data_IF_455265853138
#
_entry.id   IF_455265853138
#
_cell.length_a   1.000
_cell.length_b   1.000
_cell.length_c   1.000
_cell.angle_alpha   90.00
_cell.angle_beta   90.00
_cell.angle_gamma   90.00
#
_symmetry.space_group_name_H-M   'P 1'
#
loop_
_entity.id
_entity.type
_entity.pdbx_description
1 polymer ?
#
# COMPACT_ATOMS: atom_id res chain seq x y z
N UNK A 1 -2.66 15.32 20.64
CA UNK A 1 -4.14 14.01 21.72
C UNK A 1 -4.55 14.06 19.98
N UNK A 2 -3.89 13.96 18.80
CA UNK A 2 -4.66 13.75 17.58
C UNK A 2 -4.03 12.18 16.93
N UNK A 3 -3.78 11.25 17.68
CA UNK A 3 -3.85 10.10 17.20
C UNK A 3 -4.36 9.11 18.21
N UNK A 4 -5.19 9.40 18.87
CA UNK A 4 -6.27 8.23 18.92
C UNK A 4 -8.06 8.52 18.73
N UNK A 5 -8.11 9.07 17.36
CA UNK A 5 -9.08 9.10 16.88
C UNK A 5 -9.26 7.96 15.52
N UNK A 6 -8.23 7.17 15.10
CA UNK A 6 -7.61 6.72 14.01
C UNK A 6 -8.47 4.91 14.62
N UNK A 7 -8.20 4.61 15.81
CA UNK A 7 -8.33 3.45 16.56
C UNK A 7 -9.62 3.60 16.57
N UNK A 8 -11.11 4.03 16.43
CA UNK A 8 -12.17 3.80 16.77
C UNK A 8 -12.97 3.43 15.57
N UNK A 9 -12.19 3.87 13.88
CA UNK A 9 -12.78 3.72 12.71
C UNK A 9 -12.84 2.00 12.59
N UNK A 10 -12.01 1.17 13.02
CA UNK A 10 -11.41 -0.11 13.06
C UNK A 10 -13.08 -0.50 13.68
N UNK A 11 -13.56 -0.35 14.51
CA UNK A 11 -14.12 -1.00 15.02
C UNK A 11 -15.74 -1.50 14.40
N UNK A 12 -16.27 -0.48 13.74
CA UNK A 12 -17.68 0.00 13.01
C UNK A 12 -17.96 -0.99 11.62
N UNK A 13 -16.90 -1.83 11.03
CA UNK A 13 -17.05 -1.99 9.86
C UNK A 13 -17.84 -3.93 10.01
N UNK A 14 -17.79 -4.42 11.61
CA UNK A 14 -18.29 -6.01 11.66
C UNK A 14 -19.85 -5.64 11.85
N UNK A 15 -20.67 -4.82 11.38
CA UNK A 15 -22.50 -4.69 11.40
C UNK A 15 -22.61 -4.69 10.19
N UNK A 16 -21.80 -5.16 9.29
CA UNK A 16 -23.06 -5.11 7.55
C UNK A 16 -23.12 -6.63 8.03
N UNK A 17 -24.01 -7.43 8.65
CA UNK A 17 -24.31 -8.78 8.67
C UNK A 17 -25.38 -9.08 7.13
N UNK A 18 -24.55 -9.23 6.17
CA UNK A 18 -24.99 -9.23 4.86
C UNK A 18 -25.77 -10.98 5.19
N UNK A 19 -27.42 -11.19 4.55
CA UNK A 19 -28.09 -12.14 5.10
C UNK A 19 -27.39 -13.66 4.15
N UNK A 20 -26.92 -14.39 5.27
CA UNK A 20 -26.09 -15.91 4.40
C UNK A 20 -27.58 -16.44 3.89
N UNK A 21 -27.04 -16.29 2.59
CA UNK A 21 -27.41 -16.89 1.19
C UNK A 21 -26.93 -18.30 1.45
N UNK A 22 -27.14 -19.31 2.00
CA UNK A 22 -26.99 -20.57 1.86
C UNK A 22 -26.77 -21.08 0.21
N UNK A 23 -25.17 -21.26 0.11
CA UNK A 23 -24.92 -21.32 -1.42
C UNK A 23 -23.84 -22.50 -1.06
N UNK A 24 -24.00 -23.38 -1.94
CA UNK A 24 -22.67 -24.31 -2.28
C UNK A 24 -21.73 -23.56 -1.74
N UNK A 25 -20.91 -23.87 -0.73
CA UNK A 25 -19.29 -23.72 -0.53
C UNK A 25 -18.40 -23.53 -1.60
N UNK A 26 -18.81 -21.74 -2.10
CA UNK A 26 -17.48 -21.53 -2.71
C UNK A 26 -16.96 -20.85 -1.36
N UNK A 27 -15.99 -21.55 -1.32
CA UNK A 27 -14.48 -20.93 -0.40
C UNK A 27 -14.38 -19.43 -0.37
N UNK A 28 -14.51 -19.23 -1.69
CA UNK A 28 -13.59 -17.75 -2.43
C UNK A 28 -14.64 -17.01 -2.71
N UNK A 29 -15.51 -17.39 -2.69
CA UNK A 29 -16.92 -16.18 -3.27
C UNK A 29 -17.31 -15.29 -1.75
N UNK A 30 -17.56 -13.94 -1.61
CA UNK A 30 -18.20 -13.03 -0.73
C UNK A 30 -16.95 -11.62 -0.80
N UNK A 31 -17.76 -11.22 0.53
CA UNK A 31 -17.33 -10.12 0.95
C UNK A 31 -16.07 -10.29 1.80
N UNK A 32 -14.72 -10.11 2.12
CA UNK A 32 -13.95 -10.40 2.37
C UNK A 32 -13.06 -8.95 3.32
N UNK A 33 -12.95 -9.14 4.15
CA UNK A 33 -12.04 -7.81 4.86
C UNK A 33 -10.72 -8.58 5.56
N UNK A 34 -9.59 -7.83 5.88
CA UNK A 34 -8.51 -8.21 6.07
C UNK A 34 -7.52 -7.65 6.77
N UNK A 35 -6.91 -7.86 7.66
CA UNK A 35 -5.66 -6.69 8.06
C UNK A 35 -4.36 -7.29 7.60
N UNK A 36 -3.48 -6.03 6.88
CA UNK A 36 -2.29 -6.88 6.47
C UNK A 36 -0.66 -6.21 7.46
N UNK A 37 0.26 -6.58 7.17
CA UNK A 37 1.47 -5.82 7.71
C UNK A 37 2.81 -7.06 6.66
N UNK A 38 3.80 -6.46 6.88
CA UNK A 38 5.09 -6.49 6.08
C UNK A 38 6.22 -5.92 6.02
N UNK A 39 7.25 -6.29 5.72
CA UNK A 39 8.83 -5.56 4.63
C UNK A 39 8.02 -4.65 4.11
N UNK A 40 8.72 -3.41 4.05
CA UNK A 40 8.16 -2.45 2.73
C UNK A 40 9.89 -1.80 2.63
N UNK A 41 9.98 -1.82 1.40
CA UNK A 41 11.33 -0.76 0.68
C UNK A 41 10.57 -0.11 -0.64
N UNK A 42 11.55 1.41 -0.22
CA UNK A 42 10.65 2.36 -1.35
C UNK A 42 12.57 2.96 -1.60
N UNK A 43 12.26 2.83 -3.31
CA UNK A 43 13.53 3.21 -3.63
C UNK A 43 12.94 4.26 -4.46
N UNK A 44 14.09 5.31 -4.85
CA UNK A 44 14.02 6.34 -5.31
C UNK A 44 15.10 6.19 -6.97
N UNK A 45 15.07 6.23 -7.69
CA UNK A 45 15.05 5.67 -9.34
C UNK A 45 16.23 7.01 -9.54
N UNK A 46 17.27 6.40 -10.22
CA UNK A 46 18.31 7.23 -10.18
C UNK A 46 17.89 7.68 -11.67
N UNK A 47 16.76 8.21 -12.43
CA UNK A 47 16.57 8.65 -13.63
C UNK A 47 17.14 9.84 -13.66
N UNK A 48 17.76 10.44 -13.08
CA UNK A 48 18.56 11.71 -12.68
C UNK A 48 20.09 11.67 -13.32
N UNK A 49 21.09 10.13 -12.86
CA UNK A 49 21.90 10.61 -12.99
C UNK A 49 22.49 9.28 -13.96
N UNK A 50 22.94 10.52 -15.18
CA UNK A 50 23.36 9.96 -16.20
C UNK A 50 25.20 9.63 -16.30
N UNK A 51 25.68 9.84 -14.67
CA UNK A 51 26.95 10.15 -14.61
C UNK A 51 27.89 8.94 -13.84
N UNK A 52 27.28 7.51 -14.16
CA UNK A 52 27.94 5.90 -14.00
C UNK A 52 28.51 6.14 -12.38
N UNK A 53 27.93 6.82 -11.71
CA UNK A 53 28.39 6.53 -10.11
C UNK A 53 27.29 5.37 -9.97
N UNK A 54 27.30 4.20 -9.62
CA UNK A 54 26.20 3.05 -9.29
C UNK A 54 26.04 3.10 -7.82
N UNK A 55 26.25 4.17 -7.09
CA UNK A 55 25.98 4.31 -5.54
C UNK A 55 24.87 4.96 -4.83
N UNK A 56 24.11 5.38 -5.69
CA UNK A 56 22.97 6.90 -5.34
C UNK A 56 21.67 6.22 -5.19
N UNK A 57 21.44 4.58 -5.03
CA UNK A 57 20.01 4.20 -4.74
C UNK A 57 20.13 4.45 -3.06
N UNK A 58 19.04 5.29 -2.75
CA UNK A 58 19.09 5.17 -0.92
C UNK A 58 17.38 4.52 -1.14
N UNK A 59 17.37 3.52 -0.53
CA UNK A 59 16.80 2.93 0.27
C UNK A 59 15.57 3.00 1.41
N UNK A 60 14.90 3.07 1.41
CA UNK A 60 14.09 3.62 2.96
C UNK A 60 13.61 2.13 3.36
N UNK A 61 13.66 1.63 4.16
CA UNK A 61 13.47 0.19 4.57
C UNK A 61 12.54 0.61 5.77
N UNK A 62 11.34 -0.06 6.41
CA UNK A 62 10.47 -0.19 6.75
C UNK A 62 9.15 -1.38 7.25
N UNK A 63 8.28 -1.05 8.02
CA UNK A 63 7.23 -2.04 8.31
C UNK A 63 6.05 -1.42 7.96
N UNK A 64 5.17 -2.06 6.60
CA UNK A 64 3.82 -1.52 6.41
C UNK A 64 2.74 -2.32 6.78
N UNK A 65 1.83 -1.17 7.10
CA UNK A 65 0.48 -2.23 7.83
C UNK A 65 -0.67 -1.44 7.32
N UNK A 66 -1.56 -2.27 7.63
CA UNK A 66 -3.05 -1.56 7.67
C UNK A 66 -4.12 -2.75 7.26
N UNK A 67 -5.14 -2.13 6.40
CA UNK A 67 -6.66 -2.92 6.50
C UNK A 67 -7.18 -3.21 4.98
N UNK A 68 -7.69 -3.71 4.44
CA UNK A 68 -8.11 -4.26 2.81
C UNK A 68 -9.59 -4.28 3.65
N UNK A 69 -10.43 -4.18 2.13
CA UNK A 69 -11.68 -4.99 1.86
C UNK A 69 -11.87 -5.23 0.67
N UNK A 70 -12.72 -6.50 0.25
CA UNK A 70 -12.61 -6.92 -1.24
C UNK A 70 -13.79 -7.74 -1.59
N UNK A 71 -14.55 -7.99 -2.63
CA UNK A 71 -15.38 -8.63 -3.14
C UNK A 71 -14.61 -9.84 -3.93
N UNK A 72 -15.04 -11.08 -3.60
CA UNK A 72 -14.81 -11.96 -5.32
C UNK A 72 -15.77 -12.58 -5.11
N UNK A 73 -15.96 -13.48 -6.53
CA UNK A 73 -16.58 -14.43 -7.75
C UNK A 73 -15.77 -15.28 -7.71
N UNK A 74 -16.32 -16.98 -7.67
CA UNK A 74 -15.17 -18.00 -7.42
C UNK A 74 -16.39 -18.45 -8.83
N UNK A 75 -15.81 -18.66 -10.31
CA UNK A 75 -16.11 -19.86 -10.85
C UNK A 75 -15.61 -20.85 -10.82
N UNK A 76 -15.77 -21.53 -9.89
CA UNK A 76 -15.46 -23.19 -9.40
C UNK A 76 -13.81 -23.46 -10.11
N UNK A 77 -12.84 -22.85 -10.89
CA UNK A 77 -11.63 -23.00 -10.99
C UNK A 77 -10.87 -21.87 -10.92
N UNK A 78 -11.63 -20.61 -11.12
CA UNK A 78 -10.47 -19.41 -10.79
C UNK A 78 -11.98 -18.14 -10.46
N UNK A 79 -11.49 -17.53 -10.03
CA UNK A 79 -11.85 -16.28 -8.92
C UNK A 79 -11.24 -14.84 -9.02
N UNK A 80 -12.13 -14.21 -9.43
CA UNK A 80 -11.91 -12.79 -9.71
C UNK A 80 -12.47 -11.72 -8.68
N UNK A 81 -12.20 -10.92 -8.78
CA UNK A 81 -12.64 -9.51 -7.47
C UNK A 81 -12.03 -8.31 -7.05
N UNK A 82 -12.87 -7.25 -6.80
CA UNK A 82 -12.26 -5.86 -6.69
C UNK A 82 -11.51 -5.97 -5.15
N UNK A 83 -10.51 -5.12 -5.31
CA UNK A 83 -10.62 -4.56 -3.59
C UNK A 83 -9.96 -3.09 -3.54
N UNK A 84 -9.63 -2.41 -1.77
CA UNK A 84 -9.59 -1.16 -1.64
C UNK A 84 -8.92 -1.57 -0.18
N UNK A 85 -7.41 -0.91 -0.28
CA UNK A 85 -6.80 -0.95 0.38
C UNK A 85 -6.49 0.54 1.54
N UNK A 86 -6.34 0.54 2.43
CA UNK A 86 -5.45 1.57 2.85
C UNK A 86 -3.97 0.83 4.29
N UNK A 87 -3.09 1.25 3.64
CA UNK A 87 -2.09 1.06 4.43
C UNK A 87 -1.15 2.62 4.47
N UNK A 88 -0.16 2.18 5.75
CA UNK A 88 0.87 2.91 6.53
C UNK A 88 2.06 2.68 6.20
N UNK A 89 3.32 3.67 6.26
CA UNK A 89 4.32 2.56 6.82
C UNK A 89 5.08 3.24 7.99
N UNK A 90 5.92 2.56 8.21
CA UNK A 90 6.97 3.02 9.19
C UNK A 90 8.56 3.86 8.66
N UNK A 91 8.52 3.18 7.71
CA UNK A 91 9.52 3.62 6.89
C UNK A 91 9.92 5.15 6.67
N UNK A 92 11.11 5.44 7.30
CA UNK A 92 12.01 6.80 8.05
C UNK A 92 13.03 6.88 7.49
N UNK A 93 13.88 8.09 6.98
CA UNK A 93 15.18 8.32 6.68
C UNK A 93 15.31 9.38 7.43
N UNK A 94 16.36 8.68 8.26
CA UNK A 94 17.49 9.75 9.24
C UNK A 94 18.62 10.40 8.88
N UNK A 95 18.18 11.32 8.09
CA UNK A 95 19.53 12.50 7.65
C UNK A 95 20.60 12.53 8.83
N UNK A 96 21.61 11.90 9.12
CA UNK A 96 23.15 12.63 9.89
C UNK A 96 23.30 13.21 8.75
N UNK A 97 23.87 14.60 9.62
CA UNK A 97 24.52 15.91 9.44
C UNK A 97 25.76 15.27 8.01
N UNK A 98 25.78 16.03 6.89
CA UNK A 98 26.42 15.43 5.72
C UNK A 98 26.65 14.85 4.33
N UNK A 99 25.45 14.28 4.09
CA UNK A 99 25.20 13.45 3.17
C UNK A 99 24.08 14.04 2.71
N UNK A 100 23.77 15.13 0.75
CA UNK A 100 23.45 15.83 0.58
C UNK A 100 23.27 15.20 -0.70
N UNK A 101 23.07 13.87 -0.77
CA UNK A 101 22.57 12.78 -1.98
C UNK A 101 21.20 12.17 -1.62
N UNK A 102 20.28 12.24 -2.67
CA UNK A 102 19.22 11.81 -3.47
C UNK A 102 17.86 12.14 -3.22
N UNK A 103 17.41 12.42 -1.66
CA UNK A 103 15.89 13.24 -1.67
C UNK A 103 16.12 15.32 -1.04
N UNK A 104 17.47 15.63 -0.96
CA UNK A 104 17.29 16.78 -1.08
C UNK A 104 17.45 17.88 0.70
N UNK A 105 16.23 17.42 0.63
CA UNK A 105 16.34 18.16 1.71
C UNK A 105 15.26 17.36 3.24
N UNK A 106 16.07 17.13 4.12
CA UNK A 106 14.84 16.55 5.37
C UNK A 106 14.41 15.57 5.57
N UNK A 107 13.63 15.23 6.69
CA UNK A 107 13.23 13.40 7.09
C UNK A 107 12.28 13.34 5.83
N UNK A 108 12.42 12.31 5.22
CA UNK A 108 11.25 11.44 4.47
C UNK A 108 10.41 10.32 4.89
N UNK A 109 9.20 10.61 5.67
CA UNK A 109 8.13 9.42 6.05
C UNK A 109 7.48 9.47 4.99
N UNK A 110 7.54 7.61 4.58
CA UNK A 110 6.42 7.14 4.29
C UNK A 110 5.10 7.22 4.67
N UNK A 111 4.33 8.11 4.13
CA UNK A 111 2.67 8.07 4.83
C UNK A 111 1.87 7.06 4.30
N UNK A 112 0.68 7.69 4.09
CA UNK A 112 -0.45 6.91 3.85
C UNK A 112 -0.34 5.83 2.61
N UNK A 113 -0.83 4.85 2.03
CA UNK A 113 -1.00 4.34 0.47
C UNK A 113 -2.24 4.01 0.31
N UNK A 114 -2.91 4.48 -0.72
CA UNK A 114 -4.68 3.62 -1.05
C UNK A 114 -4.30 3.12 -2.17
N UNK A 115 -4.79 2.08 -2.50
CA UNK A 115 -5.23 1.72 -3.35
C UNK A 115 -6.27 0.83 -3.36
N UNK A 116 -6.82 0.58 -4.98
CA UNK A 116 -7.92 0.11 -5.98
C UNK A 116 -7.29 -0.42 -6.84
N UNK A 117 -7.92 -1.79 -7.02
CA UNK A 117 -7.52 -2.82 -7.63
C UNK A 117 -8.86 -3.85 -8.09
N UNK A 118 -7.70 -4.77 -9.15
CA UNK A 118 -8.91 -6.06 -9.22
C UNK A 118 -8.06 -6.92 -8.81
N UNK A 119 -7.95 -7.97 -8.41
CA UNK A 119 -7.25 -9.96 -8.82
C UNK A 119 -8.28 -10.79 -9.59
N UNK A 120 -7.15 -11.69 -9.91
CA UNK A 120 -7.53 -12.85 -10.61
C UNK A 120 -6.90 -13.61 -10.11
N UNK A 121 -7.30 -14.77 -9.97
CA UNK A 121 -6.95 -16.36 -8.79
C UNK A 121 -7.12 -17.50 -9.43
N UNK A 122 -6.34 -18.44 -9.44
CA UNK A 122 -6.92 -20.02 -9.71
C UNK A 122 -6.73 -21.13 -8.37
N UNK A 123 -7.97 -21.29 -8.19
CA UNK A 123 -7.53 -22.73 -6.86
C UNK A 123 -6.66 -23.93 -7.28
N UNK A 124 -5.61 -23.50 -6.88
CA UNK A 124 -4.45 -24.44 -6.80
C UNK A 124 -4.51 -25.87 -5.71
N UNK A 125 -5.55 -25.58 -4.88
CA UNK A 125 -6.09 -26.52 -3.97
C UNK A 125 -7.13 -25.96 -3.73
N UNK A 126 -8.37 -27.06 -3.08
CA UNK A 126 -9.34 -26.61 -2.74
C UNK A 126 -9.29 -25.43 -1.72
N UNK A 127 -8.23 -25.65 -0.78
CA UNK A 127 -8.30 -24.58 0.36
C UNK A 127 -7.01 -23.23 -0.08
N UNK A 128 -6.55 -23.20 -1.52
CA UNK A 128 -5.49 -22.34 -1.54
C UNK A 128 -5.64 -21.77 -3.02
N UNK A 129 -5.46 -20.59 -3.02
CA UNK A 129 -6.11 -20.14 -3.99
C UNK A 129 -4.36 -19.06 -4.40
N UNK A 130 -3.80 -19.48 -5.57
CA UNK A 130 -2.90 -18.68 -6.63
C UNK A 130 -3.50 -17.50 -7.13
N UNK A 131 -3.07 -15.86 -7.16
CA UNK A 131 -3.37 -15.02 -7.08
C UNK A 131 -2.40 -13.88 -7.54
N UNK A 132 -2.80 -13.17 -8.43
CA UNK A 132 -2.35 -11.97 -9.08
C UNK A 132 -3.26 -11.09 -9.02
N UNK A 133 -2.73 -9.25 -8.80
CA UNK A 133 -3.75 -8.44 -8.75
C UNK A 133 -3.45 -7.09 -9.26
N UNK A 134 -3.70 -6.09 -9.48
CA UNK A 134 -3.33 -4.86 -10.29
C UNK A 134 -4.74 -3.81 -10.17
N UNK A 135 -3.53 -2.60 -10.02
CA UNK A 135 -4.92 -1.42 -10.16
C UNK A 135 -3.85 -0.08 -9.70
N UNK A 136 -4.51 0.84 -9.57
CA UNK A 136 -4.32 2.47 -8.70
C UNK A 136 -4.07 2.74 -7.53
N UNK A 137 -2.79 3.18 -6.99
CA UNK A 137 -2.00 3.64 -5.77
C UNK A 137 -2.18 4.83 -6.11
N UNK A 138 -2.04 5.31 -4.49
CA UNK A 138 -1.57 6.79 -4.23
C UNK A 138 -1.01 6.99 -3.07
N UNK A 139 0.16 7.17 -2.91
CA UNK A 139 0.76 7.77 -1.18
C UNK A 139 0.64 8.61 -1.23
N UNK A 140 1.12 9.02 0.03
CA UNK A 140 1.42 10.12 0.56
C UNK A 140 2.96 10.39 0.81
N UNK A 141 3.53 10.96 0.69
CA UNK A 141 5.26 11.24 1.25
C UNK A 141 4.89 12.68 2.49
N UNK A 142 5.81 12.39 3.42
CA UNK A 142 5.70 13.64 4.34
C UNK A 142 7.18 13.93 4.44
N UNK A 143 7.80 15.26 3.65
CA UNK A 143 8.82 16.11 3.80
C UNK A 143 9.06 17.09 4.90
N UNK A 144 9.78 16.44 5.83
CA UNK A 144 10.14 17.54 6.87
C UNK A 144 11.62 18.14 6.37
N UNK A 145 11.39 19.05 6.07
CA UNK A 145 12.79 20.32 6.24
C UNK A 145 12.82 21.56 6.83
N UNK A 146 14.17 20.96 7.89
CA UNK A 146 14.57 22.35 8.54
C UNK A 146 15.85 22.67 8.24
N UNK A 147 16.04 24.04 8.19
CA UNK A 147 16.79 24.08 7.97
C UNK A 147 17.52 25.38 9.45
N UNK A 148 16.94 24.58 10.41
CA UNK A 148 17.64 25.24 11.83
C UNK A 148 16.40 26.52 12.34
N UNK A 149 15.79 27.25 11.68
CA UNK A 149 15.07 28.18 11.50
C UNK A 149 13.55 28.52 11.42
N UNK A 150 12.99 27.45 10.62
CA UNK A 150 11.51 27.19 10.22
C UNK A 150 11.26 25.96 9.01
N UNK A 151 10.54 25.35 10.32
CA UNK A 151 10.18 23.80 9.43
C UNK A 151 8.82 23.80 8.39
N UNK A 152 9.50 23.68 7.73
CA UNK A 152 8.59 23.26 6.68
C UNK A 152 7.95 21.99 6.26
N UNK A 153 6.55 21.87 6.36
CA UNK A 153 5.83 20.47 6.73
C UNK A 153 5.17 20.35 5.42
N UNK A 154 5.48 19.73 4.19
CA UNK A 154 4.82 19.78 2.56
C UNK A 154 4.76 17.98 2.53
N UNK A 155 3.53 18.21 1.75
CA UNK A 155 3.08 16.68 1.83
C UNK A 155 2.79 16.71 0.32
N UNK A 156 3.79 15.55 -0.34
CA UNK A 156 3.24 15.00 -1.80
C UNK A 156 2.53 13.78 -1.86
N UNK A 157 1.63 14.33 -3.02
CA UNK A 157 0.38 12.78 -3.64
C UNK A 157 1.09 12.04 -4.61
N UNK A 158 1.96 11.09 -4.45
CA UNK A 158 2.11 10.65 -5.26
C UNK A 158 1.11 9.40 -6.47
N UNK A 159 0.70 9.45 -7.21
CA UNK A 159 -0.11 8.47 -8.41
C UNK A 159 0.68 7.98 -8.57
N UNK A 160 0.41 6.13 -9.27
CA UNK A 160 0.89 5.17 -9.58
C UNK A 160 0.57 4.21 -10.05
N UNK A 161 0.64 3.00 -10.46
CA UNK A 161 0.47 1.42 -9.99
C UNK A 161 0.90 0.49 -9.38
N UNK A 162 -0.21 -0.41 -8.45
CA UNK A 162 0.59 -1.25 -8.16
C UNK A 162 0.31 -3.06 -8.79
N UNK A 163 1.13 -3.99 -8.95
CA UNK A 163 1.22 -4.75 -9.34
C UNK A 163 0.97 -5.94 -8.39
N UNK A 164 0.67 -7.16 -7.82
CA UNK A 164 0.80 -7.89 -6.65
C UNK A 164 0.95 -9.73 -6.96
N UNK A 165 1.63 -10.38 -6.65
CA UNK A 165 0.68 -11.40 -6.23
C UNK A 165 0.83 -12.83 -6.00
N UNK A 166 0.09 -13.41 -4.91
CA UNK A 166 0.23 -14.14 -3.56
C UNK A 166 -0.61 -15.25 -3.76
N UNK A 167 -0.60 -15.95 -2.37
CA UNK A 167 -0.99 -16.78 -1.80
C UNK A 167 -1.80 -17.07 -1.03
N UNK A 168 -3.37 -17.13 -1.42
CA UNK A 168 -4.60 -16.88 -0.01
C UNK A 168 -4.58 -18.45 0.30
N UNK A 169 -4.80 -18.94 1.66
CA UNK A 169 -5.36 -20.24 2.38
C UNK A 169 -6.21 -20.10 3.41
N UNK A 170 -7.39 -20.58 3.09
CA UNK A 170 -8.97 -20.76 3.60
C UNK A 170 -8.50 -21.51 4.46
N UNK A 171 -8.52 -21.03 6.21
CA UNK A 171 -8.29 -22.24 7.09
C UNK A 171 -9.25 -22.76 7.66
N UNK A 172 -10.72 -22.40 7.50
CA UNK A 172 -12.63 -22.07 7.03
C UNK A 172 -13.08 -21.87 6.03
N UNK A 173 -14.07 -22.07 6.70
CA UNK A 173 -15.41 -20.65 5.66
C UNK A 173 -15.01 -19.34 5.44
N UNK A 174 -14.67 -19.20 6.53
CA UNK A 174 -14.90 -17.70 6.81
C UNK A 174 -13.76 -16.71 7.32
N UNK A 175 -12.38 -17.69 7.55
CA UNK A 175 -11.50 -17.03 7.46
C UNK A 175 -9.66 -17.79 6.98
N UNK A 176 -9.26 -16.84 6.26
CA UNK A 176 -8.29 -16.95 5.52
C UNK A 176 -6.97 -16.14 6.16
N UNK A 177 -5.73 -16.99 5.70
CA UNK A 177 -4.29 -15.94 5.41
C UNK A 177 -4.06 -15.93 3.88
N UNK A 178 -3.13 -14.57 3.82
CA UNK A 178 -2.14 -14.37 2.79
C UNK A 178 -1.22 -13.89 2.70
N UNK A 179 -0.01 -14.63 1.73
CA UNK A 179 0.92 -13.99 1.75
C UNK A 179 1.28 -13.39 0.16
N UNK A 180 1.90 -12.01 0.08
CA UNK A 180 1.71 -11.35 -1.44
C UNK A 180 2.85 -10.73 -1.43
N UNK A 181 3.26 -10.89 -2.59
CA UNK A 181 4.73 -9.75 -3.02
C UNK A 181 3.57 -8.71 -4.24
N UNK A 182 4.88 -7.38 -3.84
CA UNK A 182 3.81 -6.11 -4.55
C UNK A 182 4.81 -5.11 -5.16
N UNK A 183 4.79 -5.26 -6.14
CA UNK A 183 5.41 -3.97 -7.02
C UNK A 183 4.03 -2.81 -6.94
N UNK A 184 5.42 -1.22 -6.37
CA UNK A 184 4.54 -0.21 -6.96
C UNK A 184 5.38 0.80 -7.56
N UNK A 185 4.82 1.56 -8.84
CA UNK A 185 5.68 2.42 -9.25
C UNK A 185 5.12 3.67 -9.30
N UNK A 186 5.29 4.96 -9.20
CA UNK A 186 5.25 6.52 -8.50
C UNK A 186 5.66 6.90 -9.72
N UNK A 187 4.79 7.86 -10.43
CA UNK A 187 5.30 8.08 -12.09
C UNK A 187 4.81 9.63 -11.94
N UNK A 188 3.95 9.83 -10.93
CA UNK A 188 3.51 11.31 -10.95
C UNK A 188 3.57 12.09 -9.24
N UNK A 189 4.25 12.95 -8.85
CA UNK A 189 3.74 13.63 -7.73
C UNK A 189 3.22 14.96 -8.12
N UNK A 190 2.46 15.30 -6.81
CA UNK A 190 2.21 16.61 -6.60
C UNK A 190 2.15 17.45 -5.49
N UNK A 191 2.65 18.79 -5.37
CA UNK A 191 3.24 19.17 -4.02
C UNK A 191 1.55 20.12 -3.60
N UNK A 192 1.47 19.34 -2.09
CA UNK A 192 -0.07 20.00 -1.79
C UNK A 192 0.69 21.21 -0.88
N UNK A 193 0.33 22.46 -1.19
CA UNK A 193 0.27 23.35 -0.12
C UNK A 193 -0.40 23.94 0.92
N UNK A 194 -0.54 23.50 1.89
CA UNK A 194 -0.93 23.83 3.15
C UNK A 194 -2.17 25.10 2.97
N UNK A 195 -3.49 24.86 2.27
CA UNK A 195 -4.41 26.11 2.22
C UNK A 195 -3.99 27.62 2.22
N UNK A 196 -2.47 28.13 1.17
CA UNK A 196 -2.40 28.97 1.77
C UNK A 196 -1.85 29.43 -0.40
N UNK A 197 -1.28 28.49 -0.91
CA UNK A 197 -1.14 28.48 -2.21
C UNK A 197 -1.94 27.33 -3.02
N UNK A 198 -2.38 27.71 -4.40
CA UNK A 198 -2.64 26.66 -5.26
C UNK A 198 -1.43 25.33 -5.05
N UNK A 199 -2.10 24.17 -5.19
CA UNK A 199 -1.11 22.94 -5.44
C UNK A 199 -0.26 23.09 -6.50
N UNK A 200 1.10 22.78 -6.35
CA UNK A 200 1.54 22.43 -7.86
C UNK A 200 0.82 22.01 -9.19
N UNK A 201 1.58 21.76 -10.48
CA UNK A 201 1.48 21.04 -11.30
C UNK A 201 2.12 20.36 -11.07
N UNK A 202 1.48 19.09 -12.16
CA UNK A 202 1.58 17.40 -11.63
C UNK A 202 3.31 17.21 -12.54
N UNK A 203 4.35 17.01 -11.70
CA UNK A 203 5.82 16.85 -12.23
C UNK A 203 6.32 15.54 -12.18
N UNK A 204 7.03 14.51 -13.43
CA UNK A 204 7.06 13.22 -13.48
C UNK A 204 8.30 13.25 -11.93
N UNK A 205 7.81 11.23 -11.62
CA UNK A 205 9.04 11.05 -10.73
C UNK A 205 9.18 9.49 -11.11
N UNK A 206 10.15 9.27 -10.32
CA UNK A 206 10.47 7.53 -10.59
C UNK A 206 10.59 7.39 -9.39
N UNK A 207 10.06 6.48 -8.88
CA UNK A 207 9.84 5.82 -7.25
C UNK A 207 9.33 4.57 -7.04
N UNK A 208 9.98 3.85 -7.17
CA UNK A 208 10.06 2.20 -7.12
C UNK A 208 9.46 1.76 -5.29
N UNK A 209 8.35 1.20 -5.38
CA UNK A 209 8.48 0.25 -3.81
C UNK A 209 8.14 -1.43 -4.02
N UNK A 210 8.80 -2.07 -3.34
CA UNK A 210 8.58 -3.54 -3.29
C UNK A 210 8.32 -3.62 -1.77
N UNK A 211 7.29 -4.34 -1.60
CA UNK A 211 6.73 -4.76 -0.27
C UNK A 211 6.39 -6.38 -0.40
N UNK A 212 6.74 -7.24 0.61
CA UNK A 212 6.17 -8.43 0.93
C UNK A 212 5.22 -8.88 2.60
N UNK A 213 3.75 -8.57 1.84
CA UNK A 213 3.19 -8.64 2.80
C UNK A 213 2.58 -9.54 3.37
N UNK A 214 1.91 -10.28 4.68
CA UNK A 214 1.38 -10.78 4.65
C UNK A 214 -0.46 -10.61 5.67
N UNK A 215 -0.94 -11.29 5.34
CA UNK A 215 -2.69 -11.15 5.96
C UNK A 215 -3.69 -11.96 6.71
N UNK A 216 -3.85 -11.47 7.79
CA UNK A 216 -5.09 -12.44 7.92
C UNK A 216 -6.29 -11.76 7.82
N UNK A 217 -7.76 -12.64 7.56
CA UNK A 217 -9.20 -11.58 7.19
C UNK A 217 -10.14 -12.70 6.94
N UNK A 218 -11.38 -12.37 7.32
CA UNK A 218 -12.72 -12.91 7.02
C UNK A 218 -13.03 -12.78 5.73
N UNK A 219 -13.97 -13.93 5.91
CA UNK A 219 -15.28 -13.82 3.94
C UNK A 219 -16.10 -14.15 4.83
N UNK A 220 -17.12 -13.37 4.25
CA UNK A 220 -19.02 -12.84 5.00
C UNK A 220 -19.56 -13.96 3.86
#
# INVERSE_FOLDING_TARGET
MKKLTALMLAGSVAAIAAPAMAQEANTFTGLRGQIVGGYDDVTAGSSVDDDGNDNNDQSIEGFAYGAAVGYDFDFGGAVIGAEAEYTDSTAKTDFNDGDFEGFGFGNVDAGRDLYFGVRAGAKVAPDVLAYAKGGYTNAKLNVLANDGTTEFDEDFDLDGYRIGAGVEYAMNTNTFINVEYRYSNYSRAEVDFNDSLPNSDRFDVDLDRHQIMAGVGVRF
#
